data_IF_583686131311
#
_entry.id   IF_583686131311
#
_cell.length_a   1.000
_cell.length_b   1.000
_cell.length_c   1.000
_cell.angle_alpha   90.00
_cell.angle_beta   90.00
_cell.angle_gamma   90.00
#
_symmetry.space_group_name_H-M   'P 1'
#
loop_
_entity.id
_entity.type
_entity.pdbx_description
1 polymer ?
#
# COMPACT_ATOMS: atom_id res chain seq x y z
N UNK A 1 15.72 -14.22 -34.31
CA UNK A 1 15.37 -14.49 -33.09
C UNK A 1 13.94 -14.64 -32.46
N UNK A 2 13.97 -15.92 -32.18
CA UNK A 2 12.49 -16.27 -31.50
C UNK A 2 11.99 -15.66 -30.56
N UNK A 3 10.74 -14.96 -30.92
CA UNK A 3 9.74 -14.36 -29.43
C UNK A 3 9.33 -15.73 -28.63
N UNK A 4 9.14 -14.98 -27.05
CA UNK A 4 9.19 -15.91 -25.97
C UNK A 4 7.29 -15.93 -26.07
N UNK A 5 6.87 -17.55 -26.29
CA UNK A 5 5.82 -17.79 -26.37
C UNK A 5 4.89 -17.52 -24.94
N UNK A 6 4.25 -16.86 -24.76
CA UNK A 6 3.46 -17.15 -23.40
C UNK A 6 2.64 -18.54 -23.57
N UNK A 7 2.96 -19.28 -22.36
CA UNK A 7 2.72 -20.60 -21.91
C UNK A 7 1.56 -20.02 -20.92
N UNK A 8 0.70 -20.46 -21.75
CA UNK A 8 -1.00 -20.34 -21.05
C UNK A 8 -0.48 -21.32 -20.11
N UNK A 9 -0.84 -21.21 -19.00
CA UNK A 9 -0.53 -21.78 -17.71
C UNK A 9 -2.33 -21.91 -17.93
N UNK A 10 -3.41 -22.78 -18.04
CA UNK A 10 -4.59 -23.61 -17.99
C UNK A 10 -4.05 -24.52 -16.84
N UNK A 11 -4.70 -24.28 -15.65
CA UNK A 11 -5.16 -25.52 -14.65
C UNK A 11 -6.64 -25.79 -15.71
N UNK A 12 -6.89 -26.81 -15.32
CA UNK A 12 -7.94 -27.70 -16.20
C UNK A 12 -9.22 -27.37 -14.63
N UNK A 13 -10.13 -26.46 -15.10
CA UNK A 13 -11.34 -27.04 -13.89
C UNK A 13 -12.47 -27.74 -15.03
N UNK A 14 -12.13 -28.95 -14.50
CA UNK A 14 -13.33 -30.15 -14.75
C UNK A 14 -14.50 -29.62 -14.47
N UNK A 15 -15.31 -29.09 -15.30
CA UNK A 15 -16.73 -28.76 -15.70
C UNK A 15 -17.33 -30.02 -15.09
N UNK A 16 -17.98 -30.43 -14.36
CA UNK A 16 -19.26 -31.39 -14.04
C UNK A 16 -20.58 -30.78 -13.73
N UNK A 17 -21.11 -30.19 -14.90
CA UNK A 17 -22.38 -29.55 -15.26
C UNK A 17 -23.44 -30.97 -14.11
N UNK A 18 -24.05 -30.83 -12.89
CA UNK A 18 -25.00 -30.77 -12.05
C UNK A 18 -25.80 -30.29 -12.13
N UNK A 19 -27.11 -30.17 -12.77
CA UNK A 19 -28.14 -29.28 -13.09
C UNK A 19 -28.83 -29.13 -11.52
N UNK A 20 -28.90 -27.90 -11.09
CA UNK A 20 -30.28 -27.77 -9.80
C UNK A 20 -30.99 -26.60 -9.92
N UNK A 21 -32.21 -26.82 -10.70
CA UNK A 21 -33.05 -25.90 -11.03
C UNK A 21 -33.64 -24.78 -9.45
N UNK A 22 -34.03 -23.79 -9.58
CA UNK A 22 -34.08 -22.91 -8.14
C UNK A 22 -35.62 -23.47 -7.26
N UNK A 23 -35.38 -23.79 -6.60
CA UNK A 23 -36.52 -23.52 -5.81
C UNK A 23 -37.31 -22.24 -5.20
N UNK A 24 -38.81 -22.05 -5.34
CA UNK A 24 -39.25 -20.70 -5.07
C UNK A 24 -39.88 -20.40 -4.19
N UNK A 25 -39.58 -19.00 -3.29
CA UNK A 25 -39.82 -18.30 -2.05
C UNK A 25 -40.19 -19.45 -0.94
N UNK A 26 -40.14 -19.49 0.02
CA UNK A 26 -40.89 -19.07 1.67
C UNK A 26 -40.23 -18.54 2.42
N UNK A 27 -41.09 -17.35 3.03
CA UNK A 27 -41.20 -16.77 4.25
C UNK A 27 -40.13 -16.90 5.73
N UNK A 28 -39.53 -16.32 6.26
CA UNK A 28 -38.50 -15.98 7.32
C UNK A 28 -38.35 -17.11 8.43
N UNK A 29 -37.61 -18.46 8.06
CA UNK A 29 -37.63 -19.16 9.12
C UNK A 29 -36.46 -18.74 10.18
N UNK A 30 -36.53 -18.89 11.39
CA UNK A 30 -35.31 -18.94 12.47
C UNK A 30 -34.04 -19.78 11.66
N UNK A 31 -32.99 -19.62 11.08
CA UNK A 31 -32.02 -20.78 10.69
C UNK A 31 -31.51 -20.68 12.05
N UNK A 32 -31.89 -22.37 12.23
CA UNK A 32 -30.96 -23.16 13.07
C UNK A 32 -29.68 -23.44 12.42
N UNK A 33 -28.62 -23.09 13.28
CA UNK A 33 -27.33 -23.88 12.64
C UNK A 33 -27.49 -24.97 12.44
N UNK A 34 -26.97 -25.55 11.21
CA UNK A 34 -26.80 -27.14 11.00
C UNK A 34 -25.83 -28.26 11.80
N UNK A 35 -26.14 -29.51 12.41
CA UNK A 35 -25.11 -30.01 13.59
C UNK A 35 -23.65 -30.11 12.83
N UNK A 36 -23.39 -30.25 11.85
CA UNK A 36 -22.13 -30.17 11.00
C UNK A 36 -21.09 -28.62 10.86
N UNK A 37 -21.84 -27.48 11.77
CA UNK A 37 -21.08 -26.34 11.65
C UNK A 37 -20.50 -25.74 12.67
N UNK A 38 -20.90 -26.62 13.99
CA UNK A 38 -20.48 -26.65 15.08
C UNK A 38 -19.26 -27.04 15.67
N UNK A 39 -17.68 -26.56 15.67
CA UNK A 39 -16.48 -27.55 16.32
C UNK A 39 -16.65 -27.77 17.67
N UNK A 40 -16.15 -28.51 17.70
CA UNK A 40 -16.09 -29.15 19.17
C UNK A 40 -15.01 -28.29 20.40
N UNK A 41 -14.17 -27.62 19.17
CA UNK A 41 -13.24 -26.93 20.19
C UNK A 41 -13.23 -25.48 20.26
N UNK A 42 -12.15 -24.92 21.38
CA UNK A 42 -12.43 -23.53 21.23
C UNK A 42 -11.27 -23.27 19.93
N UNK A 43 -11.77 -21.51 20.17
CA UNK A 43 -10.94 -20.75 19.41
C UNK A 43 -9.75 -20.97 20.00
N UNK A 44 -8.88 -21.02 21.17
CA UNK A 44 -7.80 -21.10 22.03
C UNK A 44 -6.99 -22.69 21.44
N UNK A 45 -8.20 -23.83 21.41
CA UNK A 45 -7.95 -24.82 20.94
C UNK A 45 -7.17 -25.02 19.67
N UNK A 46 -7.99 -24.45 18.53
CA UNK A 46 -7.56 -24.23 17.53
C UNK A 46 -6.62 -23.46 16.97
N UNK A 47 -6.27 -21.98 17.37
CA UNK A 47 -5.20 -21.44 16.97
C UNK A 47 -3.45 -22.09 17.98
N UNK A 48 -3.87 -22.43 19.08
CA UNK A 48 -3.01 -22.41 19.84
C UNK A 48 -2.80 -20.92 20.74
N UNK A 49 -2.41 -20.64 21.98
CA UNK A 49 -1.79 -19.82 22.25
C UNK A 49 -1.70 -18.53 22.00
N UNK A 50 -2.35 -17.10 22.11
CA UNK A 50 -2.24 -15.97 21.72
C UNK A 50 -1.42 -15.45 21.58
N UNK A 51 0.45 -15.77 22.04
CA UNK A 51 1.33 -14.82 21.60
C UNK A 51 2.18 -16.39 20.56
N UNK A 52 1.44 -17.38 20.55
CA UNK A 52 1.94 -18.07 18.99
C UNK A 52 1.16 -18.11 17.64
N UNK A 53 0.39 -17.27 17.94
CA UNK A 53 -0.56 -16.89 16.66
C UNK A 53 0.04 -16.24 15.27
N UNK A 54 0.02 -16.82 14.51
CA UNK A 54 0.82 -16.17 13.15
C UNK A 54 -0.75 -15.45 12.55
N UNK A 55 -0.32 -14.26 13.39
CA UNK A 55 -1.79 -12.92 12.66
C UNK A 55 -1.58 -12.39 11.32
N UNK A 56 -2.53 -11.72 10.39
CA UNK A 56 -1.96 -11.56 8.96
C UNK A 56 -2.76 -10.68 9.09
N UNK A 57 -3.29 -9.98 10.11
CA UNK A 57 -4.07 -8.67 9.40
C UNK A 57 -5.53 -8.29 10.84
N UNK A 58 -5.54 -7.78 11.18
CA UNK A 58 -7.04 -6.86 12.15
C UNK A 58 -7.50 -6.24 11.09
N UNK A 59 -8.96 -6.28 11.60
CA UNK A 59 -9.90 -5.26 10.72
C UNK A 59 -11.33 -5.06 11.70
N UNK A 60 -12.13 -3.90 10.94
CA UNK A 60 -13.27 -4.40 11.27
C UNK A 60 -13.91 -4.96 11.29
N UNK A 61 -14.21 -5.89 10.41
CA UNK A 61 -15.04 -7.17 10.21
C UNK A 61 -14.04 -8.47 10.82
N UNK A 62 -13.19 -8.42 11.19
CA UNK A 62 -12.16 -9.76 11.93
C UNK A 62 -10.61 -9.83 12.10
N UNK A 63 -10.08 -10.90 12.48
CA UNK A 63 -8.61 -11.21 12.69
C UNK A 63 -8.60 -12.35 11.96
N UNK A 64 -7.63 -12.25 10.97
CA UNK A 64 -7.04 -13.15 10.19
C UNK A 64 -5.40 -14.09 10.76
N UNK A 65 -5.74 -15.30 10.78
CA UNK A 65 -4.98 -16.05 11.51
C UNK A 65 -4.75 -17.64 10.84
N UNK A 66 -2.87 -17.84 10.61
CA UNK A 66 -2.64 -19.16 10.34
C UNK A 66 -3.63 -20.02 10.55
N UNK A 67 -3.92 -21.19 10.15
CA UNK A 67 -4.50 -22.30 10.16
C UNK A 67 -3.23 -23.22 10.93
N UNK A 68 -3.13 -23.95 12.06
CA UNK A 68 -2.15 -24.72 12.50
C UNK A 68 -1.93 -25.99 12.53
N UNK A 69 -3.03 -26.28 11.89
CA UNK A 69 -3.61 -27.84 11.63
C UNK A 69 -3.75 -27.96 10.10
N UNK A 70 -3.67 -26.59 9.38
CA UNK A 70 -3.79 -26.81 7.67
C UNK A 70 -3.28 -25.64 6.76
N UNK A 71 -1.85 -25.76 6.54
CA UNK A 71 -0.92 -25.00 6.16
C UNK A 71 -1.20 -24.35 5.13
N UNK A 72 -2.18 -24.55 4.13
CA UNK A 72 -2.63 -23.83 3.60
C UNK A 72 -3.54 -22.71 3.04
N UNK A 73 -3.80 -22.69 4.39
CA UNK A 73 -5.22 -22.05 5.00
C UNK A 73 -4.96 -20.74 5.99
N UNK A 74 -5.80 -20.63 6.40
CA UNK A 74 -5.53 -18.92 7.48
C UNK A 74 -7.68 -19.21 7.81
N UNK A 75 -7.64 -19.02 8.83
CA UNK A 75 -8.53 -18.60 10.10
C UNK A 75 -9.18 -16.88 10.39
N UNK A 76 -10.37 -16.55 9.32
CA UNK A 76 -10.81 -15.50 10.21
C UNK A 76 -11.85 -15.28 11.27
N UNK A 77 -11.40 -14.52 11.94
CA UNK A 77 -12.34 -14.79 13.07
C UNK A 77 -13.02 -13.35 13.09
N UNK A 78 -14.42 -13.13 13.54
CA UNK A 78 -15.27 -12.28 13.47
C UNK A 78 -15.19 -11.57 14.69
N UNK A 79 -15.11 -10.27 14.87
CA UNK A 79 -15.06 -9.19 15.58
C UNK A 79 -16.45 -9.00 16.33
N UNK A 80 -17.71 -9.49 15.86
CA UNK A 80 -19.05 -8.78 15.64
C UNK A 80 -19.24 -9.46 17.24
N UNK A 81 -19.32 -8.20 18.46
CA UNK A 81 -19.80 -8.55 19.54
C UNK A 81 -21.54 -8.57 19.27
N UNK A 82 -21.81 -9.88 18.95
CA UNK A 82 -23.15 -10.10 18.31
C UNK A 82 -23.75 -10.87 19.40
N UNK A 83 -24.58 -10.91 20.02
CA UNK A 83 -25.61 -11.82 20.90
C UNK A 83 -26.09 -12.75 20.16
N UNK A 84 -26.36 -12.44 18.65
CA UNK A 84 -26.69 -13.68 17.56
C UNK A 84 -25.85 -13.96 16.74
N UNK A 85 -25.05 -14.72 17.52
CA UNK A 85 -24.14 -15.75 16.72
C UNK A 85 -24.72 -16.73 14.99
N UNK A 86 -26.30 -16.91 15.31
CA UNK A 86 -27.09 -17.30 13.53
C UNK A 86 -26.72 -16.19 12.81
N UNK A 87 -27.23 -14.94 12.93
CA UNK A 87 -27.03 -13.62 12.49
C UNK A 87 -25.51 -13.94 11.77
N UNK A 88 -24.49 -13.11 12.40
CA UNK A 88 -23.36 -13.44 12.11
C UNK A 88 -22.74 -14.64 11.22
N UNK A 89 -23.24 -16.18 11.58
CA UNK A 89 -22.77 -16.83 10.88
C UNK A 89 -23.65 -16.70 9.35
N UNK A 90 -24.52 -16.42 9.36
CA UNK A 90 -25.35 -16.23 7.83
C UNK A 90 -24.72 -15.32 7.10
N UNK A 91 -23.96 -14.14 7.55
CA UNK A 91 -23.11 -13.14 6.95
C UNK A 91 -21.94 -13.87 6.90
N UNK A 92 -21.22 -14.47 7.27
CA UNK A 92 -20.02 -15.38 7.28
C UNK A 92 -19.97 -16.35 5.94
N UNK A 93 -20.92 -16.94 6.21
CA UNK A 93 -21.76 -17.84 4.73
C UNK A 93 -21.68 -17.61 3.91
N UNK A 94 -22.55 -16.41 3.83
CA UNK A 94 -23.21 -15.28 2.12
C UNK A 94 -21.33 -14.82 2.27
N UNK A 95 -20.06 -14.22 2.86
CA UNK A 95 -18.96 -14.11 2.50
C UNK A 95 -18.45 -15.44 1.74
N UNK A 96 -18.52 -16.60 2.14
CA UNK A 96 -17.68 -17.78 1.84
C UNK A 96 -17.84 -18.52 0.88
N UNK A 97 -19.58 -18.22 0.50
CA UNK A 97 -20.02 -18.54 -0.47
C UNK A 97 -19.50 -18.12 -2.09
N UNK A 98 -19.04 -16.65 -1.45
CA UNK A 98 -18.61 -15.86 -3.15
C UNK A 98 -17.23 -15.96 -3.17
N UNK A 99 -16.24 -16.13 -1.85
CA UNK A 99 -15.19 -16.60 -1.71
C UNK A 99 -15.07 -17.93 -2.48
N UNK A 100 -15.90 -19.43 -2.15
CA UNK A 100 -15.99 -20.29 -3.34
C UNK A 100 -16.19 -20.28 -4.70
N UNK A 101 -17.31 -19.06 -4.86
CA UNK A 101 -17.10 -18.97 -6.30
C UNK A 101 -16.08 -18.45 -7.51
N UNK A 102 -15.21 -17.61 -6.42
CA UNK A 102 -13.91 -17.12 -7.41
C UNK A 102 -12.79 -18.27 -6.45
N UNK A 103 -12.89 -18.88 -5.91
CA UNK A 103 -11.33 -19.86 -5.72
C UNK A 103 -12.02 -21.21 -5.91
N UNK A 104 -13.21 -21.63 -6.00
CA UNK A 104 -13.39 -23.05 -6.20
C UNK A 104 -13.92 -23.44 -5.30
N UNK A 105 -14.87 -24.35 -5.50
CA UNK A 105 -15.15 -25.47 -4.14
C UNK A 105 -14.32 -26.47 -3.59
N UNK A 106 -14.97 -26.09 -1.66
CA UNK A 106 -13.63 -26.39 -0.60
C UNK A 106 -12.70 -25.14 -0.26
N UNK A 107 -12.57 -24.01 -0.65
CA UNK A 107 -11.89 -23.24 -0.68
C UNK A 107 -12.01 -22.78 0.38
N UNK A 108 -13.06 -22.38 0.96
CA UNK A 108 -13.89 -21.55 2.24
C UNK A 108 -14.51 -22.86 2.74
N UNK A 109 -15.07 -22.58 4.55
CA UNK A 109 -15.96 -23.03 5.41
C UNK A 109 -15.61 -22.75 6.57
N UNK A 110 -17.29 -22.49 6.81
CA UNK A 110 -17.70 -21.37 7.60
C UNK A 110 -17.96 -22.28 8.80
N UNK A 111 -17.94 -22.30 9.90
CA UNK A 111 -17.72 -22.66 11.39
C UNK A 111 -17.79 -21.95 12.27
N UNK A 112 -18.22 -22.50 13.53
CA UNK A 112 -18.65 -21.69 15.15
C UNK A 112 -18.01 -22.69 15.96
N UNK A 113 -16.87 -21.83 16.61
CA UNK A 113 -16.02 -22.56 18.10
C UNK A 113 -17.07 -23.18 19.06
N UNK A 114 -16.63 -23.86 20.25
CA UNK A 114 -17.14 -24.24 21.38
C UNK A 114 -17.87 -23.04 22.46
N UNK A 115 -16.69 -21.84 21.95
CA UNK A 115 -17.05 -20.63 22.82
C UNK A 115 -17.83 -19.68 22.04
N UNK A 116 -18.49 -20.09 20.97
CA UNK A 116 -19.63 -19.56 19.82
C UNK A 116 -19.03 -18.63 19.64
N UNK A 117 -18.06 -18.20 19.35
CA UNK A 117 -16.75 -17.57 17.76
C UNK A 117 -17.23 -17.99 16.48
N UNK A 118 -17.66 -17.13 15.83
CA UNK A 118 -18.16 -17.36 14.14
C UNK A 118 -16.74 -17.26 13.39
N UNK A 119 -16.43 -18.34 12.64
CA UNK A 119 -15.15 -18.16 11.99
C UNK A 119 -15.37 -18.72 10.35
N UNK A 120 -14.49 -18.55 9.60
CA UNK A 120 -13.99 -19.16 8.83
C UNK A 120 -13.02 -19.54 8.05
N UNK A 121 -13.01 -20.63 7.91
CA UNK A 121 -11.70 -20.78 7.25
C UNK A 121 -11.30 -20.44 5.61
N UNK A 122 -10.14 -20.08 5.19
CA UNK A 122 -10.12 -20.04 3.88
C UNK A 122 -8.79 -20.39 3.42
N UNK A 123 -8.51 -20.85 2.42
CA UNK A 123 -7.16 -21.14 1.50
C UNK A 123 -6.79 -20.01 1.58
N UNK A 124 -5.09 -19.90 1.97
CA UNK A 124 -3.84 -18.87 1.78
C UNK A 124 -4.34 -18.67 -0.37
N UNK A 125 -4.56 -16.96 0.18
CA UNK A 125 -3.87 -16.50 -1.56
C UNK A 125 -2.58 -16.60 -1.64
N UNK A 126 -1.97 -16.70 -2.78
CA UNK A 126 -0.75 -16.12 -3.01
C UNK A 126 -0.65 -14.27 -2.82
N UNK A 127 1.09 -14.04 -2.93
CA UNK A 127 1.44 -12.95 -2.89
C UNK A 127 1.06 -12.09 -1.45
N UNK A 128 1.22 -10.85 -0.95
CA UNK A 128 0.76 -9.94 -0.15
C UNK A 128 -0.09 -8.51 -0.70
N UNK A 129 -0.53 -8.30 0.59
CA UNK A 129 -1.65 -6.85 -0.27
C UNK A 129 -0.87 -5.89 -0.39
N UNK A 130 -1.22 -5.27 -1.35
CA UNK A 130 -0.70 -4.32 -2.12
C UNK A 130 -0.21 -3.17 -1.75
N UNK A 131 -0.69 -2.65 -0.48
CA UNK A 131 -0.47 -1.75 0.10
C UNK A 131 1.08 -1.37 1.09
N UNK A 132 1.29 -2.94 1.23
CA UNK A 132 2.62 -3.33 1.70
C UNK A 132 3.87 -3.24 0.80
N UNK A 133 3.29 -3.67 -1.01
CA UNK A 133 4.37 -3.85 -2.13
C UNK A 133 4.77 -2.58 -2.39
N UNK A 134 5.84 -2.92 -2.04
CA UNK A 134 6.83 -1.57 -2.61
C UNK A 134 7.19 -1.56 -4.63
N UNK A 135 7.28 -0.39 -4.93
CA UNK A 135 7.37 -0.03 -5.91
C UNK A 135 8.57 -0.99 -7.04
N UNK A 136 9.61 -1.14 -6.65
CA UNK A 136 10.55 -2.29 -7.02
C UNK A 136 10.23 -3.37 -7.12
N UNK A 137 8.90 -3.83 -6.42
CA UNK A 137 8.47 -5.33 -6.24
C UNK A 137 7.42 -5.16 -7.59
N UNK A 138 7.23 -4.43 -8.24
CA UNK A 138 6.20 -4.31 -9.37
C UNK A 138 7.47 -4.84 -10.52
N UNK A 139 6.75 -5.58 -11.63
CA UNK A 139 7.33 -6.49 -12.63
C UNK A 139 8.00 -5.23 -13.82
N UNK A 140 9.04 -5.44 -14.27
CA UNK A 140 9.92 -4.82 -15.37
C UNK A 140 8.91 -4.46 -16.34
N UNK A 141 7.47 -4.78 -16.31
CA UNK A 141 6.91 -4.50 -17.37
C UNK A 141 5.46 -3.69 -16.83
N UNK A 142 5.43 -2.41 -17.36
CA UNK A 142 4.14 -1.83 -16.65
C UNK A 142 3.02 -2.14 -17.56
N UNK A 143 3.28 -2.66 -18.58
CA UNK A 143 1.66 -3.36 -20.12
C UNK A 143 1.46 -4.25 -18.89
N UNK A 144 2.51 -5.30 -18.81
CA UNK A 144 2.02 -6.72 -18.02
C UNK A 144 1.27 -6.51 -16.58
N UNK A 145 1.53 -5.31 -15.79
CA UNK A 145 1.38 -5.66 -14.61
C UNK A 145 -0.49 -4.63 -14.94
N UNK A 146 -0.42 -3.74 -15.69
CA UNK A 146 -2.12 -3.49 -16.26
C UNK A 146 -2.83 -4.52 -16.99
N UNK A 147 -2.22 -5.32 -17.86
CA UNK A 147 -2.63 -6.23 -18.34
C UNK A 147 -3.60 -7.79 -16.70
N UNK A 148 -2.65 -7.60 -16.06
CA UNK A 148 -2.45 -8.34 -14.75
C UNK A 148 -3.76 -8.02 -14.19
N UNK A 149 -4.32 -7.11 -14.14
CA UNK A 149 -5.13 -6.08 -13.47
C UNK A 149 -6.24 -6.04 -14.02
N UNK A 150 -6.21 -6.01 -15.41
CA UNK A 150 -7.63 -6.26 -16.35
C UNK A 150 -8.10 -8.17 -16.02
N UNK A 151 -6.97 -8.84 -16.12
CA UNK A 151 -7.38 -10.13 -15.65
C UNK A 151 -8.13 -10.50 -14.43
N UNK A 152 -7.81 -9.84 -13.71
CA UNK A 152 -8.50 -9.77 -12.27
C UNK A 152 -9.76 -9.57 -12.47
N UNK A 153 -9.76 -8.07 -13.28
CA UNK A 153 -10.95 -7.50 -13.19
C UNK A 153 -11.98 -8.77 -14.29
N UNK A 154 -11.64 -9.80 -15.59
CA UNK A 154 -12.02 -10.49 -16.51
C UNK A 154 -12.29 -11.83 -15.44
N UNK A 155 -11.99 -12.03 -14.24
CA UNK A 155 -11.89 -13.77 -13.51
C UNK A 155 -13.41 -13.19 -12.70
N UNK A 156 -13.14 -12.12 -12.19
CA UNK A 156 -14.60 -11.59 -11.02
C UNK A 156 -15.43 -11.40 -11.93
N UNK A 157 -15.35 -11.16 -13.26
CA UNK A 157 -16.67 -11.12 -14.62
C UNK A 157 -17.27 -12.65 -14.54
N UNK A 158 -15.83 -13.25 -14.96
CA UNK A 158 -16.15 -14.77 -15.76
C UNK A 158 -17.13 -15.64 -14.48
N UNK A 159 -16.81 -14.85 -13.29
CA UNK A 159 -17.19 -16.06 -12.37
C UNK A 159 -18.95 -14.81 -11.66
N UNK A 160 -19.02 -14.50 -12.40
CA UNK A 160 -20.17 -13.09 -11.83
C UNK A 160 -20.46 -12.47 -10.58
N UNK A 161 -19.35 -12.23 -10.25
CA UNK A 161 -18.52 -11.58 -9.18
C UNK A 161 -18.62 -10.09 -9.62
N UNK A 162 -19.39 -8.81 -8.46
CA UNK A 162 -18.77 -7.42 -8.48
C UNK A 162 -17.94 -7.19 -7.11
N UNK A 163 -16.93 -6.99 -6.93
CA UNK A 163 -15.95 -6.72 -5.46
C UNK A 163 -16.13 -5.11 -5.35
N UNK A 164 -16.88 -5.33 -4.43
CA UNK A 164 -17.34 -3.79 -3.82
C UNK A 164 -16.30 -2.78 -2.92
N UNK A 165 -15.17 -3.32 -2.66
CA UNK A 165 -13.96 -2.80 -1.95
C UNK A 165 -12.80 -3.27 -2.45
N UNK A 166 -12.62 -3.11 -3.92
CA UNK A 166 -11.24 -3.32 -4.23
C UNK A 166 -10.14 -2.62 -3.67
N UNK A 167 -9.74 -2.39 -2.55
CA UNK A 167 -8.36 -1.68 -2.31
C UNK A 167 -7.46 -1.85 -1.82
N UNK A 168 -5.88 -1.61 -1.85
CA UNK A 168 -5.09 -2.20 -1.81
C UNK A 168 -4.32 -2.94 -0.15
N UNK A 169 -5.90 -3.08 0.27
CA UNK A 169 -6.00 -3.74 1.95
C UNK A 169 -6.51 -4.69 0.99
N UNK A 170 -7.44 -5.02 0.26
CA UNK A 170 -8.26 -5.85 -0.20
C UNK A 170 -7.76 -6.74 -1.25
N UNK A 171 -6.88 -6.81 -1.77
CA UNK A 171 -6.22 -7.15 -3.20
C UNK A 171 -4.76 -7.47 -2.62
N UNK A 172 -3.77 -8.55 -3.12
CA UNK A 172 -2.70 -9.42 -2.85
C UNK A 172 -2.18 -9.10 -4.23
N UNK A 173 -1.21 -8.78 -4.09
CA UNK A 173 0.00 -8.87 -5.07
C UNK A 173 1.01 -9.71 -5.35
N UNK A 174 1.27 -10.82 -6.26
CA UNK A 174 1.99 -11.78 -6.23
C UNK A 174 3.30 -11.53 -7.16
N UNK A 175 4.67 -10.94 -6.89
CA UNK A 175 5.68 -10.50 -7.53
C UNK A 175 6.29 -11.56 -8.39
N UNK A 176 5.79 -13.48 -8.05
CA UNK A 176 6.67 -14.13 -8.43
C UNK A 176 5.84 -14.42 -9.89
N UNK A 177 4.91 -14.28 -10.05
CA UNK A 177 3.78 -14.57 -10.67
C UNK A 177 3.04 -13.37 -11.93
N UNK A 178 3.20 -12.15 -11.09
CA UNK A 178 2.87 -10.97 -11.82
C UNK A 178 0.98 -10.69 -11.46
N UNK A 179 0.34 -11.97 -10.46
CA UNK A 179 -0.62 -11.90 -10.64
C UNK A 179 -1.59 -11.12 -9.36
N UNK A 180 -2.39 -10.26 -9.52
CA UNK A 180 -3.28 -9.87 -8.49
C UNK A 180 -4.75 -11.07 -7.83
N UNK A 181 -5.03 -10.92 -6.62
CA UNK A 181 -5.74 -11.98 -6.19
C UNK A 181 -6.37 -11.35 -4.90
N UNK A 182 -8.06 -10.83 -5.28
CA UNK A 182 -8.91 -10.10 -4.40
C UNK A 182 -9.05 -10.92 -2.92
N UNK A 183 -9.59 -10.17 -2.28
CA UNK A 183 -9.70 -10.84 -0.92
C UNK A 183 -10.82 -10.03 -0.24
N UNK A 184 -11.57 -10.52 0.92
CA UNK A 184 -12.54 -9.92 1.47
C UNK A 184 -13.89 -9.64 0.90
N UNK A 185 -14.41 -10.93 0.51
CA UNK A 185 -15.55 -10.91 0.02
C UNK A 185 -16.72 -10.25 0.72
N UNK A 186 -16.62 -9.78 1.93
CA UNK A 186 -17.80 -9.62 2.74
C UNK A 186 -19.07 -8.53 2.26
N UNK A 187 -18.25 -7.63 0.99
CA UNK A 187 -19.31 -6.67 0.50
C UNK A 187 -19.22 -6.66 -1.09
N UNK A 188 -18.71 -7.56 -1.53
CA UNK A 188 -18.86 -8.31 -2.72
C UNK A 188 -20.36 -8.93 -3.09
N UNK A 189 -21.20 -8.42 -4.56
CA UNK A 189 -22.71 -8.98 -5.00
C UNK A 189 -22.40 -9.81 -5.94
N UNK A 190 -23.80 -10.47 -6.21
CA UNK A 190 -23.68 -10.96 -7.59
C UNK A 190 -23.63 -10.19 -8.63
N UNK A 191 -23.40 -10.01 -9.98
CA UNK A 191 -24.66 -9.03 -10.76
C UNK A 191 -25.98 -10.19 -11.27
N UNK A 192 -26.98 -9.20 -10.83
CA UNK A 192 -28.18 -8.94 -11.21
C UNK A 192 -28.49 -9.62 -12.85
N UNK A 193 -29.35 -10.71 -13.28
CA UNK A 193 -29.70 -10.71 -14.05
C UNK A 193 -30.20 -9.85 -14.98
N UNK A 194 -30.78 -8.82 -14.66
CA UNK A 194 -31.01 -7.62 -15.74
C UNK A 194 -29.98 -6.68 -15.95
N UNK A 195 -28.82 -6.77 -14.53
CA UNK A 195 -27.35 -5.93 -15.32
C UNK A 195 -26.75 -6.38 -16.68
N UNK A 196 -27.60 -7.85 -16.88
CA UNK A 196 -26.54 -8.94 -17.86
C UNK A 196 -27.52 -8.53 -19.23
N UNK A 197 -28.54 -7.61 -19.17
CA UNK A 197 -29.27 -7.72 -20.21
C UNK A 197 -28.73 -6.54 -21.63
N UNK A 198 -28.55 -6.71 -22.67
CA UNK A 198 -28.88 -5.73 -23.54
C UNK A 198 -29.14 -4.37 -23.66
N UNK A 199 -30.18 -4.22 -22.87
CA UNK A 199 -30.73 -3.38 -23.02
C UNK A 199 -30.32 -2.23 -21.45
N UNK A 200 -29.49 -2.97 -20.28
CA UNK A 200 -28.85 -2.65 -19.02
C UNK A 200 -28.40 -0.92 -19.51
N UNK A 201 -28.43 -0.17 -18.65
CA UNK A 201 -28.30 1.14 -18.86
C UNK A 201 -26.68 0.73 -18.98
N UNK A 202 -25.92 0.16 -18.41
CA UNK A 202 -24.74 -0.49 -18.43
C UNK A 202 -24.51 -1.71 -18.84
N UNK A 203 -24.77 -2.32 -20.37
CA UNK A 203 -24.78 -3.54 -19.86
C UNK A 203 -23.46 -4.35 -20.58
N UNK A 204 -23.57 -5.63 -19.06
CA UNK A 204 -22.53 -6.07 -18.44
C UNK A 204 -21.71 -6.23 -17.83
N UNK A 205 -21.37 -6.74 -16.71
CA UNK A 205 -20.38 -6.98 -15.76
C UNK A 205 -18.99 -5.68 -15.96
N UNK A 206 -18.77 -5.58 -17.20
CA UNK A 206 -17.63 -4.83 -17.09
C UNK A 206 -18.01 -3.09 -16.89
N UNK A 207 -19.39 -3.24 -17.12
CA UNK A 207 -19.54 -1.23 -16.99
C UNK A 207 -19.41 -0.97 -15.42
N UNK A 208 -20.48 -1.91 -14.55
CA UNK A 208 -20.58 -1.84 -12.92
C UNK A 208 -19.25 -1.52 -12.18
N UNK A 209 -17.91 -2.10 -13.00
CA UNK A 209 -16.73 -1.91 -11.70
C UNK A 209 -15.60 -1.52 -12.68
N UNK A 210 -16.07 -0.60 -14.02
CA UNK A 210 -14.98 -0.05 -14.44
C UNK A 210 -13.98 1.42 -13.83
N UNK A 211 -15.29 2.09 -13.29
CA UNK A 211 -14.60 3.05 -12.32
C UNK A 211 -13.56 2.47 -10.85
N UNK A 212 -13.58 1.53 -10.74
CA UNK A 212 -12.69 1.43 -9.44
C UNK A 212 -11.86 0.77 -9.66
N UNK A 213 -11.71 -0.55 -11.12
CA UNK A 213 -10.71 -1.00 -11.83
C UNK A 213 -9.43 0.04 -12.48
N UNK A 214 -10.66 1.28 -13.24
CA UNK A 214 -9.91 2.15 -13.88
C UNK A 214 -8.85 3.23 -12.56
N UNK A 215 -9.53 3.32 -11.67
CA UNK A 215 -8.73 4.08 -10.59
C UNK A 215 -7.71 3.22 -9.83
N UNK A 216 -7.92 1.82 -9.41
CA UNK A 216 -6.87 0.63 -9.16
C UNK A 216 -5.59 1.05 -9.97
N UNK A 217 -5.76 0.80 -11.76
CA UNK A 217 -4.76 1.08 -12.80
C UNK A 217 -3.97 2.22 -12.63
N UNK A 218 -4.60 3.07 -12.50
CA UNK A 218 -4.05 4.55 -12.15
C UNK A 218 -3.25 4.61 -11.18
N UNK A 219 -3.44 3.92 -10.22
CA UNK A 219 -2.58 4.03 -8.72
C UNK A 219 -1.75 3.42 -8.87
N UNK A 220 -1.96 1.96 -9.67
CA UNK A 220 -0.63 1.12 -9.52
C UNK A 220 0.79 1.27 -10.52
N UNK A 221 0.12 2.03 -11.71
CA UNK A 221 0.93 2.69 -12.72
C UNK A 221 1.41 3.94 -12.63
N UNK A 222 0.82 5.16 -11.10
CA UNK A 222 1.73 6.27 -10.93
C UNK A 222 2.74 5.92 -9.86
N UNK A 223 2.30 4.41 -9.10
CA UNK A 223 3.02 3.77 -7.94
C UNK A 223 4.65 3.45 -8.51
N UNK A 224 4.22 2.86 -9.68
CA UNK A 224 5.56 2.01 -10.58
C UNK A 224 6.35 3.31 -11.62
N UNK A 225 5.34 4.48 -11.84
CA UNK A 225 6.07 5.55 -12.01
C UNK A 225 6.49 6.64 -11.02
N UNK A 226 6.34 5.96 -9.49
CA UNK A 226 6.84 6.70 -8.50
C UNK A 226 8.24 5.32 -8.23
N UNK A 227 8.64 5.05 -9.21
CA UNK A 227 9.83 3.86 -8.85
C UNK A 227 11.29 4.84 -9.19
N UNK A 228 12.61 4.99 -8.44
CA UNK A 228 13.53 5.52 -8.93
C UNK A 228 14.54 4.94 -8.54
N UNK A 229 15.78 4.36 -9.51
CA UNK A 229 16.67 3.47 -8.70
C UNK A 229 17.64 4.36 -8.07
N UNK A 230 17.56 5.62 -7.48
CA UNK A 230 18.06 6.31 -6.76
C UNK A 230 17.33 6.13 -5.23
N UNK A 231 16.25 5.42 -5.34
CA UNK A 231 15.56 5.16 -3.79
C UNK A 231 15.81 4.09 -3.24
N UNK A 232 16.28 4.19 -1.93
CA UNK A 232 16.57 2.98 -0.91
C UNK A 232 15.19 2.84 -0.64
N UNK A 233 15.15 1.90 -0.42
CA UNK A 233 13.58 1.18 0.25
C UNK A 233 13.75 0.75 1.71
N UNK A 234 13.16 0.64 2.47
CA UNK A 234 13.46 0.56 3.90
C UNK A 234 12.23 -0.15 4.48
N UNK A 235 12.71 -1.26 5.44
CA UNK A 235 11.18 -1.51 6.43
C UNK A 235 10.75 -0.88 7.49
N UNK A 236 11.63 0.35 7.80
CA UNK A 236 11.30 0.99 9.03
C UNK A 236 10.39 1.75 8.55
N UNK A 237 10.08 2.10 9.72
CA UNK A 237 8.66 3.51 9.31
C UNK A 237 9.26 4.53 10.21
N UNK A 238 8.74 5.63 9.23
CA UNK A 238 9.22 7.41 10.09
C UNK A 238 9.16 7.60 11.18
N UNK A 239 8.68 6.93 12.42
CA UNK A 239 8.94 7.36 13.81
C UNK A 239 10.07 6.35 14.19
N UNK A 240 10.11 5.03 13.80
CA UNK A 240 11.68 4.56 14.44
C UNK A 240 12.72 4.90 13.42
N UNK A 241 13.04 5.71 12.53
CA UNK A 241 14.02 6.88 11.85
C UNK A 241 14.41 8.37 12.95
N UNK A 242 13.50 8.78 12.79
CA UNK A 242 13.23 10.16 13.28
C UNK A 242 12.74 10.38 15.01
N UNK A 243 12.71 9.24 15.39
CA UNK A 243 11.61 8.86 16.64
C UNK A 243 10.11 9.35 16.90
N UNK A 244 9.53 9.46 17.54
CA UNK A 244 7.65 8.95 17.84
C UNK A 244 7.39 10.20 18.12
N UNK A 245 8.37 11.16 18.59
CA UNK A 245 7.74 12.56 19.68
C UNK A 245 8.12 13.73 18.21
N UNK A 246 8.90 13.12 17.52
CA UNK A 246 9.37 14.19 15.97
C UNK A 246 8.23 13.77 14.87
N UNK A 247 7.22 12.96 14.87
CA UNK A 247 6.40 12.56 14.47
C UNK A 247 5.00 13.49 14.53
N UNK A 248 4.37 13.27 15.85
CA UNK A 248 3.43 13.46 16.29
C UNK A 248 2.83 15.22 15.90
N UNK A 249 3.92 15.79 15.48
CA UNK A 249 3.79 17.86 16.14
C UNK A 249 3.56 18.44 14.70
N UNK A 250 4.00 18.35 13.57
CA UNK A 250 3.90 19.09 12.49
C UNK A 250 3.22 18.94 11.28
N UNK A 251 2.57 20.03 10.61
CA UNK A 251 2.39 20.40 9.19
C UNK A 251 4.51 20.47 8.61
N UNK A 252 4.40 19.42 7.47
CA UNK A 252 5.75 19.60 7.28
C UNK A 252 6.15 20.22 6.81
N UNK A 253 7.34 21.24 7.45
CA UNK A 253 8.26 22.16 6.57
C UNK A 253 9.86 21.99 6.08
N UNK A 254 9.20 22.97 4.60
CA UNK A 254 10.67 22.48 3.81
C UNK A 254 11.74 22.87 4.46
N UNK A 255 12.83 22.15 5.29
CA UNK A 255 14.24 22.51 5.42
C UNK A 255 13.98 21.69 7.12
N UNK A 256 13.20 20.94 7.47
CA UNK A 256 13.39 20.22 8.92
C UNK A 256 14.34 19.14 8.38
N UNK A 257 15.23 18.70 9.67
CA UNK A 257 16.38 18.36 9.84
C UNK A 257 16.14 17.64 11.33
N UNK A 258 16.13 16.31 10.88
CA UNK A 258 16.50 15.20 12.18
C UNK A 258 17.51 14.39 12.67
N UNK A 259 18.16 14.19 13.84
CA UNK A 259 18.73 13.28 13.86
C UNK A 259 19.02 11.97 12.77
N UNK A 260 19.88 10.97 12.87
CA UNK A 260 20.11 10.03 12.51
C UNK A 260 20.20 9.08 13.99
N UNK A 261 19.73 8.52 14.64
CA UNK A 261 20.26 7.86 15.77
C UNK A 261 21.27 6.70 15.69
N UNK A 262 21.62 6.19 14.84
CA UNK A 262 22.57 5.19 14.08
C UNK A 262 23.72 6.17 13.66
N UNK A 263 24.02 7.10 12.61
CA UNK A 263 24.95 7.69 12.41
C UNK A 263 24.86 9.25 12.99
N UNK A 264 26.15 9.84 13.36
CA UNK A 264 25.88 11.41 14.24
C UNK A 264 26.38 12.04 13.02
N UNK A 265 26.93 11.83 12.45
CA UNK A 265 27.40 12.55 11.14
C UNK A 265 26.18 12.45 9.81
N UNK A 266 25.00 11.67 10.21
CA UNK A 266 23.68 12.00 9.25
C UNK A 266 22.47 12.78 9.69
N UNK A 267 21.84 13.19 9.05
CA UNK A 267 20.34 13.65 9.30
C UNK A 267 19.57 13.31 8.36
N UNK A 268 18.41 13.29 8.87
CA UNK A 268 16.89 12.96 8.19
C UNK A 268 16.30 14.37 8.07
N UNK A 269 15.82 14.75 6.75
CA UNK A 269 14.95 15.29 5.76
C UNK A 269 13.98 14.52 5.19
N UNK A 270 13.02 14.93 5.82
CA UNK A 270 11.40 14.54 4.97
C UNK A 270 11.51 15.49 4.24
N UNK A 271 11.09 14.95 2.98
CA UNK A 271 10.50 15.41 1.84
C UNK A 271 8.96 15.21 1.32
N UNK A 272 8.30 14.30 1.97
CA UNK A 272 7.00 14.24 1.27
C UNK A 272 6.75 12.32 1.97
N UNK A 273 4.84 12.79 1.77
CA UNK A 273 4.29 11.83 2.50
C UNK A 273 4.08 11.26 0.57
N UNK A 274 4.16 9.91 0.10
CA UNK A 274 3.13 9.15 -0.53
C UNK A 274 2.74 7.92 -0.16
N UNK A 275 1.25 7.94 -0.41
CA UNK A 275 0.64 6.53 0.16
C UNK A 275 -0.24 6.21 -0.39
N UNK A 276 -0.58 4.92 -1.35
CA UNK A 276 -1.33 4.26 -2.22
C UNK A 276 -2.62 4.54 -2.49
N UNK A 277 -3.41 5.38 -1.20
CA UNK A 277 -4.31 6.19 -1.24
C UNK A 277 -4.29 7.17 -2.03
N UNK A 278 -3.48 8.13 -1.74
CA UNK A 278 -2.44 9.32 -2.39
C UNK A 278 -2.74 9.71 -3.89
N UNK A 279 -2.71 8.06 -4.78
CA UNK A 279 -2.44 7.95 -6.00
C UNK A 279 -4.33 8.49 -6.55
N UNK A 280 -4.38 9.88 -6.87
CA UNK A 280 -5.62 9.97 -6.86
C UNK A 280 -5.28 10.35 -8.50
N UNK A 281 -6.49 9.69 -9.61
CA UNK A 281 -6.72 9.55 -11.35
C UNK A 281 -6.42 11.20 -11.37
N UNK A 282 -5.10 11.38 -12.04
CA UNK A 282 -5.32 12.71 -12.80
C UNK A 282 -4.04 13.83 -11.72
N UNK A 283 -3.26 13.10 -10.50
CA UNK A 283 -2.66 13.70 -9.90
C UNK A 283 -1.84 13.64 -10.67
N UNK A 284 -1.12 14.42 -10.72
CA UNK A 284 1.18 13.82 -11.33
C UNK A 284 1.52 14.46 -10.34
N UNK A 285 0.79 14.55 -8.90
CA UNK A 285 2.23 14.79 -7.42
C UNK A 285 3.03 13.92 -7.18
N UNK A 286 2.45 12.75 -7.21
CA UNK A 286 3.72 11.53 -6.90
C UNK A 286 5.18 11.92 -7.99
N UNK A 287 4.81 11.30 -9.32
CA UNK A 287 5.89 11.25 -9.93
C UNK A 287 6.46 12.80 -10.12
N UNK A 288 5.94 14.38 -9.82
CA UNK A 288 6.51 15.43 -9.44
C UNK A 288 7.17 15.58 -8.14
N UNK A 289 6.71 15.21 -7.05
CA UNK A 289 7.45 15.23 -5.97
C UNK A 289 8.31 14.11 -5.98
N UNK A 290 8.40 13.07 -6.04
CA UNK A 290 9.71 12.37 -6.87
C UNK A 290 11.11 13.10 -7.84
N UNK A 291 10.27 13.75 -8.62
CA UNK A 291 11.55 14.55 -9.44
C UNK A 291 12.01 15.41 -9.05
N UNK A 292 11.25 15.96 -8.24
CA UNK A 292 12.10 17.02 -7.21
C UNK A 292 12.58 16.76 -6.19
N UNK A 293 12.13 15.53 -5.11
CA UNK A 293 13.40 14.72 -4.25
C UNK A 293 14.61 14.58 -5.05
N UNK A 294 14.44 13.62 -5.98
CA UNK A 294 15.41 13.41 -7.00
C UNK A 294 16.83 14.36 -7.63
N UNK A 295 15.67 15.45 -7.66
CA UNK A 295 16.78 16.26 -7.97
C UNK A 295 17.32 17.08 -7.14
N UNK A 296 16.89 17.25 -5.08
CA UNK A 296 17.58 17.96 -4.33
C UNK A 296 18.22 17.11 -3.85
N UNK A 297 18.32 15.38 -3.59
CA UNK A 297 19.41 14.64 -3.55
C UNK A 297 20.51 14.91 -4.54
N UNK A 298 20.43 14.93 -6.09
CA UNK A 298 21.45 15.30 -6.84
C UNK A 298 22.52 16.73 -6.82
N UNK A 299 21.43 17.65 -6.47
CA UNK A 299 22.01 18.82 -6.02
C UNK A 299 22.73 19.21 -4.75
N UNK A 300 22.25 18.10 -3.80
CA UNK A 300 22.87 18.54 -2.26
C UNK A 300 24.19 17.45 -2.42
N UNK A 301 24.99 16.46 -3.39
CA UNK A 301 25.72 15.37 -3.54
C UNK A 301 26.76 16.40 -4.54
N UNK A 302 26.34 17.57 -5.37
CA UNK A 302 26.93 18.33 -6.58
C UNK A 302 27.35 19.30 -5.36
N UNK A 303 26.85 20.05 -4.50
CA UNK A 303 26.94 20.94 -3.87
C UNK A 303 28.37 20.55 -2.45
N UNK A 304 28.04 19.11 -1.81
CA UNK A 304 28.90 18.64 -0.55
C UNK A 304 29.58 17.24 -0.68
N UNK A 305 29.80 16.72 -2.23
CA UNK A 305 30.30 15.46 -2.28
C UNK A 305 28.91 14.68 -3.07
N UNK A 306 29.84 13.53 -4.06
CA UNK A 306 29.29 12.59 -3.95
C UNK A 306 29.01 11.56 -2.83
N UNK A 307 27.95 10.85 -2.85
CA UNK A 307 27.79 9.82 -1.38
C UNK A 307 27.35 10.46 -0.26
N UNK A 308 27.17 12.14 -0.38
CA UNK A 308 26.45 13.29 0.97
C UNK A 308 24.92 12.45 0.90
N UNK A 309 24.13 12.50 0.42
CA UNK A 309 22.45 12.28 0.38
C UNK A 309 22.03 10.80 -0.39
N UNK A 310 21.46 10.31 0.75
CA UNK A 310 20.78 8.67 0.23
C UNK A 310 19.13 9.27 -0.08
N UNK A 311 18.22 9.27 -0.95
CA UNK A 311 16.95 9.77 -0.87
C UNK A 311 16.33 8.02 -0.53
N UNK A 312 15.58 7.64 0.46
CA UNK A 312 14.70 6.71 1.66
C UNK A 312 13.18 7.07 1.10
N UNK A 313 13.35 6.10 0.86
CA UNK A 313 11.00 5.39 0.85
C UNK A 313 10.84 4.49 1.96
N UNK A 314 10.07 4.87 2.92
CA UNK A 314 10.16 3.94 4.12
C UNK A 314 8.60 3.11 3.96
N UNK A 315 8.66 2.07 4.58
CA UNK A 315 7.42 1.27 4.54
C UNK A 315 6.02 1.94 4.56
N UNK A 316 5.75 2.59 5.13
CA UNK A 316 4.67 3.67 5.30
C UNK A 316 4.08 4.38 4.41
N UNK A 317 5.41 4.81 3.87
CA UNK A 317 5.60 5.92 2.24
C UNK A 317 5.48 7.55 2.07
N UNK A 318 6.60 7.28 3.51
CA UNK A 318 7.80 8.61 2.91
C UNK A 318 8.69 8.31 2.44
N UNK A 319 8.82 9.50 2.12
CA UNK A 319 10.40 10.18 1.18
C UNK A 319 11.40 11.03 1.82
N UNK A 320 12.37 10.34 2.12
CA UNK A 320 13.57 11.35 3.16
C UNK A 320 14.58 11.30 2.38
N UNK A 321 15.17 12.38 2.50
CA UNK A 321 16.69 12.42 2.09
C UNK A 321 17.24 12.66 3.64
N UNK A 322 18.26 11.21 3.91
CA UNK A 322 19.24 11.34 4.37
C UNK A 322 20.35 11.60 4.13
N UNK A 323 20.97 12.98 4.48
CA UNK A 323 21.81 13.84 4.24
C UNK A 323 23.36 13.88 4.99
N UNK A 324 24.20 14.37 5.15
CA UNK A 324 25.43 14.33 5.56
C UNK A 324 25.26 15.56 6.77
N UNK A 325 25.45 15.88 7.91
CA UNK A 325 25.11 16.67 9.00
C UNK A 325 25.90 17.68 8.43
N UNK A 326 25.20 19.16 8.64
CA UNK A 326 25.77 20.24 8.55
C UNK A 326 26.01 21.25 10.08
N UNK A 327 26.86 22.10 10.03
CA UNK A 327 26.70 22.70 11.21
C UNK A 327 25.93 24.02 11.16
N UNK A 328 25.58 24.08 12.03
CA UNK A 328 24.63 25.40 12.40
C UNK A 328 22.97 25.10 12.85
N UNK A 329 22.03 25.99 12.63
CA UNK A 329 20.60 25.97 12.87
C UNK A 329 20.07 26.79 11.73
N UNK A 330 18.88 26.61 11.60
CA UNK A 330 17.49 26.88 10.63
C UNK A 330 17.30 27.86 11.56
N UNK A 331 16.91 29.03 11.14
CA UNK A 331 16.38 30.49 11.40
C UNK A 331 14.82 30.77 10.67
N UNK A 332 14.28 31.46 11.19
CA UNK A 332 12.92 31.32 10.96
C UNK A 332 13.26 33.02 10.00
N UNK A 333 12.50 33.15 8.89
CA UNK A 333 12.49 34.11 7.95
C UNK A 333 12.24 35.69 8.70
N UNK A 334 11.65 35.04 9.70
CA UNK A 334 10.51 36.92 10.69
C UNK A 334 11.72 37.34 11.52
N UNK A 335 12.94 36.31 11.74
CA UNK A 335 13.80 36.36 12.84
C UNK A 335 15.07 37.90 12.30
N UNK A 336 15.71 38.38 13.12
CA UNK A 336 16.34 39.09 12.82
C UNK A 336 17.58 38.47 12.17
N UNK A 337 18.53 38.75 11.33
CA UNK A 337 19.08 38.04 10.27
C UNK A 337 20.63 38.20 11.37
N UNK A 338 21.48 36.88 11.87
CA UNK A 338 22.33 36.99 12.81
C UNK A 338 23.71 38.02 12.44
N UNK A 339 24.26 38.35 12.69
CA UNK A 339 25.90 39.08 12.81
C UNK A 339 26.49 38.19 11.55
N UNK A 340 26.77 38.72 10.41
CA UNK A 340 27.70 38.27 9.24
C UNK A 340 27.07 37.41 8.60
N UNK A 341 26.05 37.33 8.42
CA UNK A 341 24.70 36.73 7.70
C UNK A 341 25.40 37.00 6.17
N UNK A 342 25.27 38.89 6.34
CA UNK A 342 25.29 38.64 4.51
C UNK A 342 26.44 38.50 3.84
N UNK A 343 27.56 38.69 5.01
CA UNK A 343 29.07 38.40 4.53
C UNK A 343 28.83 36.69 4.08
N UNK A 344 28.19 35.90 4.95
CA UNK A 344 28.16 34.45 4.89
C UNK A 344 27.57 33.99 3.51
N UNK A 345 26.20 34.84 2.97
CA UNK A 345 25.08 34.84 1.82
C UNK A 345 26.39 34.49 0.78
N UNK A 346 27.16 35.79 0.83
CA UNK A 346 27.88 36.19 -0.67
C UNK A 346 28.56 34.71 -1.00
N UNK A 347 29.45 34.45 0.28
CA UNK A 347 30.49 33.45 -0.04
C UNK A 347 29.66 32.27 -0.30
N UNK A 348 28.40 31.43 0.37
CA UNK A 348 28.34 30.58 0.02
C UNK A 348 27.41 30.80 -1.13
N UNK A 349 26.39 31.84 -1.82
CA UNK A 349 26.45 32.22 -3.35
C UNK A 349 27.31 31.91 -4.32
N UNK A 350 28.48 32.33 -4.06
CA UNK A 350 29.66 32.21 -5.13
C UNK A 350 30.18 30.46 -5.12
N UNK A 351 30.19 29.96 -4.18
CA UNK A 351 30.38 28.23 -3.89
C UNK A 351 29.33 28.05 -4.59
N UNK A 352 27.81 28.36 -4.83
CA UNK A 352 27.04 27.73 -5.42
C UNK A 352 27.07 27.87 -6.82
N UNK A 353 27.21 28.84 -7.41
CA UNK A 353 27.90 29.44 -9.13
C UNK A 353 29.15 28.75 -9.08
N UNK A 354 30.09 28.64 -8.56
CA UNK A 354 31.16 27.41 -8.59
C UNK A 354 30.69 26.04 -9.10
N UNK A 355 29.58 25.63 -8.26
CA UNK A 355 29.30 24.33 -8.46
C UNK A 355 28.51 23.91 -9.80
N UNK A 356 28.24 24.87 -10.45
CA UNK A 356 27.66 25.34 -11.63
C UNK A 356 26.03 25.13 -10.98
N UNK A 357 25.19 25.37 -9.74
CA UNK A 357 24.24 25.77 -8.87
C UNK A 357 23.42 26.52 -9.31
N UNK A 358 22.66 27.26 -9.55
CA UNK A 358 21.47 28.05 -9.43
C UNK A 358 19.88 27.86 -8.41
N UNK A 359 19.90 28.66 -7.35
CA UNK A 359 18.76 28.29 -6.53
C UNK A 359 18.04 29.62 -6.36
N UNK A 360 16.72 29.37 -7.96
CA UNK A 360 15.73 30.58 -7.52
C UNK A 360 14.84 30.91 -6.55
N UNK A 361 14.70 30.03 -5.27
CA UNK A 361 13.82 30.07 -4.55
C UNK A 361 14.43 30.12 -3.17
N UNK A 362 15.66 30.77 -2.92
CA UNK A 362 16.74 30.20 -2.05
C UNK A 362 16.01 31.46 -0.56
N UNK A 363 15.54 30.59 0.60
CA UNK A 363 14.78 31.53 1.78
C UNK A 363 15.88 30.85 3.18
N UNK A 364 15.82 31.98 4.20
CA UNK A 364 16.05 31.42 5.31
C UNK A 364 16.15 30.16 5.91
N UNK A 365 14.58 29.71 5.41
CA UNK A 365 14.52 28.36 6.05
C UNK A 365 14.85 26.93 4.97
N UNK A 366 15.86 27.21 4.28
CA UNK A 366 16.63 26.71 3.75
C UNK A 366 17.90 26.35 3.87
N UNK A 367 18.89 27.17 4.60
CA UNK A 367 19.93 27.72 5.23
C UNK A 367 19.82 27.11 6.49
N UNK A 368 20.77 26.47 7.44
CA UNK A 368 21.69 26.76 8.53
C UNK A 368 22.58 27.48 8.27
N UNK A 369 22.76 28.17 9.93
CA UNK A 369 23.72 29.39 10.08
C UNK A 369 24.58 28.97 11.08
N UNK A 370 26.14 28.72 10.95
CA UNK A 370 26.46 28.22 11.78
C UNK A 370 27.52 29.64 12.28
N UNK A 371 26.64 30.08 13.79
CA UNK A 371 27.60 31.23 14.55
C UNK A 371 29.39 31.24 14.75
N UNK A 372 29.66 29.92 15.01
CA UNK A 372 30.94 29.61 15.57
C UNK A 372 31.65 30.21 14.19
N UNK A 373 31.76 29.65 12.91
CA UNK A 373 33.04 29.80 11.72
C UNK A 373 31.89 31.06 10.66
N UNK A 374 30.96 31.72 11.67
CA UNK A 374 30.12 32.30 10.39
C UNK A 374 30.15 31.88 9.58
N UNK A 375 29.24 30.71 8.70
CA UNK A 375 29.21 30.00 7.33
C UNK A 375 28.17 30.25 7.43
N UNK A 376 27.18 30.01 5.86
CA UNK A 376 25.72 29.51 5.78
C UNK A 376 26.01 28.16 4.80
N UNK A 377 25.29 26.99 5.15
CA UNK A 377 24.85 26.03 4.79
C UNK A 377 23.76 25.79 4.26
N UNK A 378 23.53 25.63 2.72
CA UNK A 378 22.47 25.26 2.02
C UNK A 378 21.95 23.84 2.24
N UNK A 379 20.49 23.76 2.80
CA UNK A 379 19.84 22.39 3.00
C UNK A 379 18.77 22.15 2.61
N UNK A 380 18.54 22.98 1.69
CA UNK A 380 17.63 22.41 0.69
C UNK A 380 17.47 23.36 -0.79
N UNK A 381 17.55 22.02 -1.76
CA UNK A 381 17.89 21.94 -3.21
C UNK A 381 16.64 21.43 -4.20
N UNK A 382 15.98 21.54 -3.51
CA UNK A 382 14.63 20.79 -4.86
C UNK A 382 14.09 21.81 -5.90
N UNK A 383 14.11 23.31 -5.42
CA UNK A 383 13.69 23.97 -6.33
C UNK A 383 15.35 24.40 -7.26
N UNK A 384 16.65 23.75 -6.94
CA UNK A 384 17.61 24.35 -7.50
C UNK A 384 18.11 23.73 -9.20
N UNK A 385 18.42 24.20 -10.26
CA UNK A 385 18.97 23.84 -11.52
C UNK A 385 20.20 23.79 -11.96
N UNK A 386 20.74 23.24 -13.10
CA UNK A 386 21.82 23.23 -13.34
C UNK A 386 22.21 24.80 -14.52
N UNK A 387 23.16 25.69 -14.32
CA UNK A 387 23.22 26.75 -14.97
C UNK A 387 23.91 26.20 -16.21
N UNK A 388 23.45 25.86 -17.27
CA UNK A 388 24.08 25.57 -18.50
C UNK A 388 25.07 26.68 -18.86
#
# INVERSE_FOLDING_TARGET
MTTPSLQSIHYPVVFTESSCEPAKSQTPCRFELPDGVRESRTLDDILGPTSERGSHGEGDAGAVFDDPQNPGFVIKVSHAETNDVDAEFAAVQWSAEKWMRFYGHCSAEPFVTADHRVCVRLNKVPGRPMRTIWPSEYGTSKHDIMLSIDLLQGRLVDVGLRHEDISTSNVHFDPETNCFWPTDFDTASTFTSSAMTPEAPSPGPLASDHTVFSSLRKRVSALMDSHAPEVVETYSVLSELVGQDAVVDHAWRCGQIFPDSEDDTRVYKPLFKFEFDDFAPGVETGPKELSRAVNEKRMFERYYGEGSADLIRTRNGYYLLRMKRVPGVTFEASALAPQGYQAAYRVMRKKMLAAGIEHPGLRPEHLCFDAVTQTLHPVSFASCRLIG
#
